data_IF_755099407365
#
_entry.id   IF_755099407365
#
_cell.length_a   1.000
_cell.length_b   1.000
_cell.length_c   1.000
_cell.angle_alpha   90.00
_cell.angle_beta   90.00
_cell.angle_gamma   90.00
#
_symmetry.space_group_name_H-M   'P 1'
#
loop_
_entity.id
_entity.type
_entity.pdbx_description
1 polymer ?
#
# COMPACT_ATOMS: atom_id res chain seq x y z
N UNK A 1 -17.72 -37.50 -7.53
CA UNK A 1 -17.00 -38.42 -7.20
C UNK A 1 -16.28 -39.00 -8.57
N UNK A 2 -17.08 -39.12 -9.63
CA UNK A 2 -16.96 -39.70 -10.70
C UNK A 2 -15.59 -38.99 -11.78
N UNK A 3 -16.05 -37.36 -12.16
CA UNK A 3 -14.42 -36.72 -12.08
C UNK A 3 -13.59 -37.11 -12.09
N UNK A 4 -13.27 -37.43 -10.24
CA UNK A 4 -12.14 -37.71 -9.79
C UNK A 4 -11.24 -39.05 -10.14
N UNK A 5 -12.63 -39.90 -9.98
CA UNK A 5 -12.09 -41.71 -10.50
C UNK A 5 -11.51 -41.33 -12.22
N UNK A 6 -12.39 -41.10 -12.79
CA UNK A 6 -11.81 -40.80 -14.35
C UNK A 6 -10.22 -39.97 -14.33
N UNK A 7 -10.03 -39.02 -13.72
CA UNK A 7 -8.89 -38.60 -13.54
C UNK A 7 -7.67 -39.08 -12.98
N UNK A 8 -8.24 -40.07 -11.94
CA UNK A 8 -6.89 -41.05 -11.39
C UNK A 8 -6.87 -42.35 -12.71
N UNK A 9 -7.95 -42.82 -13.37
CA UNK A 9 -7.60 -43.90 -14.51
C UNK A 9 -6.84 -43.74 -15.19
N UNK A 10 -7.00 -42.33 -15.85
CA UNK A 10 -6.57 -41.39 -16.77
C UNK A 10 -4.77 -41.44 -16.34
N UNK A 11 -4.28 -40.80 -15.22
CA UNK A 11 -3.12 -40.89 -14.58
C UNK A 11 -2.18 -42.10 -14.74
N UNK A 12 -3.05 -42.89 -14.57
CA UNK A 12 -2.62 -44.48 -14.40
C UNK A 12 -2.11 -44.69 -15.85
N UNK A 13 -2.75 -45.09 -16.69
CA UNK A 13 -2.64 -45.38 -18.25
C UNK A 13 -1.37 -44.71 -18.64
N UNK A 14 -1.49 -43.33 -18.18
CA UNK A 14 -0.45 -42.44 -18.20
C UNK A 14 0.95 -42.81 -17.59
N UNK A 15 0.87 -43.62 -16.31
CA UNK A 15 2.30 -43.93 -15.68
C UNK A 15 2.10 -43.20 -14.18
N UNK A 16 1.23 -42.42 -14.00
CA UNK A 16 1.45 -41.68 -12.86
C UNK A 16 0.43 -41.97 -11.70
N UNK A 17 0.54 -41.87 -10.68
CA UNK A 17 -0.43 -42.23 -9.12
C UNK A 17 -0.99 -40.62 -8.51
N UNK A 18 -1.98 -40.74 -7.96
CA UNK A 18 -2.40 -39.30 -7.40
C UNK A 18 -2.26 -39.59 -6.14
N UNK A 19 -1.12 -38.59 -5.90
CA UNK A 19 -0.41 -38.86 -3.61
C UNK A 19 -1.89 -38.29 -2.87
N UNK A 20 -3.00 -39.07 -2.45
CA UNK A 20 -4.25 -38.57 -1.82
C UNK A 20 -3.74 -37.77 -0.62
N UNK A 21 -2.47 -38.15 0.10
CA UNK A 21 -2.64 -37.63 1.25
C UNK A 21 -1.93 -36.15 0.84
N UNK A 22 -1.61 -35.52 -0.45
CA UNK A 22 -1.18 -34.18 -0.41
C UNK A 22 -2.34 -33.37 -1.33
N UNK A 23 -3.37 -34.30 -1.69
CA UNK A 23 -4.60 -33.71 -2.25
C UNK A 23 -5.22 -33.30 -1.45
N UNK A 24 -5.90 -32.01 -1.67
CA UNK A 24 -7.10 -31.11 -1.02
C UNK A 24 -8.23 -30.97 -1.82
N UNK A 25 -9.42 -30.99 -1.34
CA UNK A 25 -10.82 -30.54 -1.92
C UNK A 25 -11.22 -28.97 -1.96
N UNK A 26 -11.16 -28.31 -2.78
CA UNK A 26 -12.32 -27.10 -2.32
C UNK A 26 -13.55 -26.98 -2.81
N UNK A 27 -14.25 -27.02 -2.41
CA UNK A 27 -15.85 -26.76 -2.73
C UNK A 27 -16.21 -25.53 -2.97
N UNK A 28 -15.81 -24.65 -4.11
CA UNK A 28 -16.26 -22.89 -4.79
C UNK A 28 -17.65 -23.33 -4.56
N UNK A 29 -18.26 -22.00 -4.41
CA UNK A 29 -19.66 -22.10 -4.04
C UNK A 29 -20.31 -20.34 -3.58
N UNK A 30 -20.92 -19.82 -3.97
CA UNK A 30 -21.89 -18.67 -4.15
C UNK A 30 -22.73 -18.97 -3.52
N UNK A 31 -23.57 -19.92 -2.72
CA UNK A 31 -24.35 -19.92 -2.17
C UNK A 31 -24.06 -20.25 -0.95
N UNK A 32 -24.99 -20.08 0.74
CA UNK A 32 -24.37 -19.67 1.74
C UNK A 32 -24.91 -21.16 2.08
N UNK A 33 -25.44 -22.29 1.76
CA UNK A 33 -25.24 -23.38 1.81
C UNK A 33 -23.67 -24.10 2.53
N UNK A 34 -23.78 -25.18 3.83
CA UNK A 34 -23.45 -25.95 4.19
C UNK A 34 -23.21 -27.00 2.77
N UNK A 35 -22.11 -26.80 2.26
CA UNK A 35 -21.73 -28.15 1.56
C UNK A 35 -20.71 -29.06 1.90
N UNK A 36 -20.91 -29.70 2.82
CA UNK A 36 -19.91 -31.14 3.05
C UNK A 36 -19.99 -32.24 1.61
N UNK A 37 -19.62 -32.05 0.43
CA UNK A 37 -19.38 -32.94 -0.27
C UNK A 37 -17.71 -33.69 -0.21
N UNK A 38 -18.22 -35.42 0.68
CA UNK A 38 -16.77 -35.97 0.69
C UNK A 38 -16.90 -36.33 -0.56
N UNK A 39 -15.19 -36.55 -0.96
CA UNK A 39 -14.58 -36.95 -2.30
C UNK A 39 -13.61 -37.56 -2.09
N UNK A 40 -13.90 -39.22 -2.39
CA UNK A 40 -13.06 -40.57 -2.22
C UNK A 40 -11.97 -40.54 -3.67
N UNK A 41 -10.85 -40.39 -3.32
CA UNK A 41 -9.72 -41.01 -4.66
C UNK A 41 -9.11 -42.09 -4.32
N UNK A 42 -9.09 -43.01 -5.27
CA UNK A 42 -8.17 -44.27 -5.14
C UNK A 42 -8.92 -45.04 -4.06
N UNK A 43 -9.80 -44.95 -3.34
CA UNK A 43 -10.12 -45.52 -2.06
C UNK A 43 -10.23 -44.13 -0.57
N UNK A 44 -9.30 -43.60 -0.84
CA UNK A 44 -8.79 -42.65 0.20
C UNK A 44 -9.65 -41.21 0.16
N UNK A 45 -10.39 -41.35 1.30
CA UNK A 45 -10.98 -39.68 1.84
C UNK A 45 -10.26 -38.63 1.65
N UNK A 46 -10.45 -37.48 0.50
CA UNK A 46 -9.69 -36.28 0.42
C UNK A 46 -10.11 -35.32 1.09
N UNK A 47 -8.88 -34.30 2.09
CA UNK A 47 -8.87 -33.40 2.62
C UNK A 47 -10.29 -32.79 2.56
N UNK A 48 -11.42 -31.82 2.47
CA UNK A 48 -12.21 -30.81 2.55
C UNK A 48 -11.22 -29.75 3.16
N UNK A 49 -11.22 -28.59 2.30
CA UNK A 49 -10.78 -26.96 3.30
C UNK A 49 -11.43 -26.24 2.62
N UNK A 50 -11.63 -25.20 3.35
CA UNK A 50 -11.99 -23.72 3.22
C UNK A 50 -11.39 -22.84 2.06
N UNK A 51 -10.20 -23.03 1.91
CA UNK A 51 -8.75 -22.63 0.95
C UNK A 51 -8.42 -23.45 0.47
N UNK A 52 -7.77 -23.34 -0.30
CA UNK A 52 -6.39 -23.99 -0.90
C UNK A 52 -5.66 -22.99 -1.82
N UNK A 53 -4.26 -23.97 -1.73
CA UNK A 53 -3.27 -23.07 -2.53
C UNK A 53 -2.48 -23.51 -3.23
N UNK A 54 -3.01 -22.68 -4.55
CA UNK A 54 -2.85 -22.64 -5.99
C UNK A 54 -1.62 -21.93 -6.15
N UNK A 55 -0.46 -22.53 -6.72
CA UNK A 55 0.77 -21.57 -7.74
C UNK A 55 1.38 -20.60 -6.70
N UNK A 56 0.89 -20.51 -5.28
CA UNK A 56 1.38 -19.60 -4.48
C UNK A 56 0.20 -18.83 -4.35
N UNK A 57 -1.37 -18.54 -4.78
CA UNK A 57 -2.42 -18.35 -4.47
C UNK A 57 -3.14 -18.86 -3.70
N UNK A 58 -3.98 -18.23 -2.81
CA UNK A 58 -4.62 -18.98 -1.87
C UNK A 58 -6.26 -18.52 -2.62
N UNK A 59 -6.79 -19.67 -2.73
CA UNK A 59 -8.12 -19.53 -3.41
C UNK A 59 -9.07 -19.86 -2.26
N UNK A 60 -9.98 -19.33 -1.88
CA UNK A 60 -11.31 -19.54 -0.63
C UNK A 60 -12.56 -19.67 -1.46
N UNK A 61 -13.19 -20.64 -0.63
CA UNK A 61 -14.42 -21.06 -1.41
C UNK A 61 -14.70 -19.87 -1.51
N UNK A 62 -15.08 -19.17 -1.16
CA UNK A 62 -16.09 -17.64 -1.82
C UNK A 62 -15.76 -17.13 -3.42
N UNK A 63 -14.55 -17.18 -3.67
CA UNK A 63 -13.21 -16.42 -4.33
C UNK A 63 -13.55 -14.95 -4.18
N UNK A 64 -13.66 -14.69 -2.99
CA UNK A 64 -13.31 -13.36 -2.31
C UNK A 64 -11.91 -13.44 -1.82
N UNK A 65 -10.96 -13.81 -2.19
CA UNK A 65 -9.24 -13.78 -1.60
C UNK A 65 -9.00 -12.91 -0.64
N UNK A 66 -10.05 -13.10 0.52
CA UNK A 66 -9.57 -12.85 1.84
C UNK A 66 -8.49 -13.44 2.25
N UNK A 67 -8.31 -15.27 2.39
CA UNK A 67 -7.31 -15.62 2.99
C UNK A 67 -6.23 -15.37 2.42
N UNK A 68 -6.05 -14.75 0.65
CA UNK A 68 -5.18 -14.59 0.42
C UNK A 68 -4.65 -13.59 0.94
N UNK A 69 -5.30 -12.13 1.19
CA UNK A 69 -4.94 -11.34 1.39
C UNK A 69 -4.49 -11.17 2.86
N UNK A 70 -5.28 -12.07 3.64
CA UNK A 70 -4.46 -12.34 5.48
C UNK A 70 -2.88 -12.64 4.99
N UNK A 71 -2.47 -13.76 4.05
CA UNK A 71 -1.21 -14.47 4.51
C UNK A 71 -0.17 -13.81 3.82
N UNK A 72 -1.02 -12.93 2.54
CA UNK A 72 -0.01 -11.75 1.97
C UNK A 72 0.41 -10.45 2.54
N UNK A 73 -0.67 -10.25 3.49
CA UNK A 73 -0.36 -9.02 4.32
C UNK A 73 0.75 -9.81 5.69
N UNK A 74 0.56 -10.75 5.96
CA UNK A 74 1.26 -11.60 7.08
C UNK A 74 2.36 -11.41 6.54
N UNK A 75 2.85 -11.62 5.76
CA UNK A 75 4.50 -11.78 5.33
C UNK A 75 5.08 -10.29 4.82
N UNK A 76 4.18 -9.45 3.71
CA UNK A 76 4.59 -8.07 3.67
C UNK A 76 4.66 -7.41 5.12
N UNK A 77 4.50 -7.81 6.65
CA UNK A 77 4.23 -7.08 7.45
C UNK A 77 5.49 -7.71 7.83
N UNK A 78 5.62 -8.80 8.28
CA UNK A 78 6.95 -9.61 8.52
C UNK A 78 8.46 -8.56 8.15
N UNK A 79 8.16 -8.42 6.61
CA UNK A 79 8.91 -7.81 6.09
C UNK A 79 9.03 -6.53 6.27
N UNK A 80 8.33 -5.38 6.48
CA UNK A 80 7.55 -4.14 6.71
C UNK A 80 8.49 -4.31 8.38
N UNK A 81 8.26 -5.36 9.22
CA UNK A 81 9.01 -5.09 10.66
C UNK A 81 10.26 -4.85 10.34
N UNK A 82 11.12 -5.61 9.97
CA UNK A 82 12.46 -5.93 9.88
C UNK A 82 12.97 -4.99 8.91
N UNK A 83 12.55 -4.64 8.04
CA UNK A 83 12.65 -3.10 7.15
C UNK A 83 12.76 -2.08 8.40
N UNK A 84 11.79 -1.99 8.64
CA UNK A 84 11.51 -0.76 9.92
C UNK A 84 12.69 -0.77 10.46
N UNK A 85 13.54 -1.44 11.35
CA UNK A 85 14.90 -1.60 11.99
C UNK A 85 16.06 -0.21 10.96
N UNK A 86 16.05 -0.77 9.99
CA UNK A 86 17.06 0.13 8.90
C UNK A 86 16.33 1.52 8.61
N UNK A 87 15.00 1.73 8.74
CA UNK A 87 14.45 3.38 8.28
C UNK A 87 13.93 3.94 9.57
N UNK A 88 14.45 3.82 10.74
CA UNK A 88 14.27 5.23 11.85
C UNK A 88 13.62 6.21 11.27
N UNK A 89 13.27 7.29 11.97
CA UNK A 89 12.67 8.65 11.27
C UNK A 89 14.20 9.31 10.90
N UNK A 90 15.20 8.94 12.11
CA UNK A 90 16.30 9.62 11.33
C UNK A 90 17.41 8.79 11.57
N UNK A 91 17.75 8.37 9.91
CA UNK A 91 18.85 7.42 9.61
C UNK A 91 19.73 7.86 8.43
N UNK A 92 20.53 7.13 8.58
CA UNK A 92 21.41 7.49 7.26
C UNK A 92 21.51 6.78 5.57
N UNK A 93 19.82 5.99 6.10
CA UNK A 93 19.00 5.38 4.72
C UNK A 93 18.27 6.42 4.24
N UNK A 94 18.55 7.19 3.09
CA UNK A 94 17.95 8.23 2.21
C UNK A 94 16.96 7.54 1.28
N UNK A 95 15.73 8.41 1.17
CA UNK A 95 14.51 8.56 0.99
C UNK A 95 14.53 7.51 -0.39
N UNK A 96 15.48 7.80 -1.20
CA UNK A 96 15.96 6.82 -2.69
C UNK A 96 15.67 5.31 -2.07
N UNK A 97 16.73 5.31 -1.11
CA UNK A 97 16.83 3.61 -0.60
C UNK A 97 15.48 3.08 0.17
N UNK A 98 15.21 3.89 0.96
CA UNK A 98 13.74 3.66 1.59
C UNK A 98 12.34 3.23 0.77
N UNK A 99 12.48 4.26 -0.65
CA UNK A 99 11.55 3.62 -1.27
C UNK A 99 11.83 2.47 -1.95
N UNK A 100 12.81 2.06 -2.27
CA UNK A 100 13.57 0.78 -3.12
C UNK A 100 13.13 -0.58 -1.83
N UNK A 101 13.19 0.23 -0.60
CA UNK A 101 12.86 -1.32 0.62
C UNK A 101 11.50 -1.28 0.25
N UNK A 102 10.65 -0.50 0.43
CA UNK A 102 9.35 -0.20 0.49
C UNK A 102 8.48 -1.02 -0.79
N UNK A 103 9.59 -1.06 -2.26
CA UNK A 103 8.76 -1.62 -3.34
C UNK A 103 8.65 -3.52 -3.20
N UNK A 104 9.66 -4.02 -1.69
CA UNK A 104 9.36 -5.08 -1.61
C UNK A 104 8.23 -5.86 -0.86
N UNK A 105 8.16 -4.87 -0.09
CA UNK A 105 6.85 -4.70 0.52
C UNK A 105 5.72 -4.69 -0.09
N UNK A 106 5.44 -3.74 -1.43
CA UNK A 106 3.94 -4.06 -2.46
C UNK A 106 4.54 -4.89 -3.18
N UNK A 107 5.66 -5.30 -3.37
CA UNK A 107 5.54 -6.68 -4.12
C UNK A 107 4.69 -8.12 -3.54
N UNK A 108 5.60 -7.89 -2.13
CA UNK A 108 4.61 -8.86 -1.72
C UNK A 108 2.89 -8.99 -1.56
N UNK A 109 2.39 -8.09 -1.46
CA UNK A 109 1.13 -7.26 -1.19
C UNK A 109 0.91 -7.96 -2.47
N UNK A 110 1.10 -7.50 -3.68
CA UNK A 110 0.84 -7.21 -5.17
C UNK A 110 1.00 -9.01 -5.94
N UNK A 111 1.24 -9.80 -5.11
CA UNK A 111 1.84 -10.87 -5.52
C UNK A 111 0.41 -11.83 -5.76
N UNK A 112 0.71 -12.36 -7.47
CA UNK A 112 -0.65 -12.88 -8.36
C UNK A 112 -1.89 -11.77 -8.52
N UNK A 113 -1.46 -10.47 -8.11
CA UNK A 113 -2.58 -9.52 -8.32
C UNK A 113 -3.57 -9.48 -9.61
N UNK A 114 -2.95 -9.82 -10.99
CA UNK A 114 -4.22 -10.23 -11.98
C UNK A 114 -5.20 -11.47 -11.40
N UNK A 115 -4.89 -12.00 -10.90
CA UNK A 115 -6.24 -13.30 -9.89
C UNK A 115 -6.93 -12.67 -9.26
N UNK A 116 -6.12 -11.77 -8.30
CA UNK A 116 -7.80 -11.10 -7.32
C UNK A 116 -8.09 -9.92 -7.34
N UNK A 117 -7.39 -9.04 -8.15
CA UNK A 117 -7.27 -7.88 -8.11
C UNK A 117 -8.90 -7.00 -8.41
N UNK A 118 -9.84 -7.48 -8.86
CA UNK A 118 -11.20 -7.93 -9.57
C UNK A 118 -12.32 -8.01 -7.79
N UNK A 119 -11.35 -9.36 -7.22
CA UNK A 119 -12.70 -10.22 -6.69
C UNK A 119 -11.97 -9.58 -5.01
N UNK A 120 -11.02 -9.62 -4.16
CA UNK A 120 -10.38 -9.45 -3.44
C UNK A 120 -11.91 -8.40 -2.68
N UNK A 121 -12.13 -9.03 -1.41
CA UNK A 121 -13.20 -8.64 -0.51
C UNK A 121 -12.59 -6.83 0.26
N UNK A 122 -13.63 -6.13 0.32
CA UNK A 122 -13.76 -5.01 0.96
C UNK A 122 -12.41 -5.08 2.34
N UNK A 123 -12.32 -6.21 3.39
CA UNK A 123 -11.81 -6.42 4.26
C UNK A 123 -10.36 -6.72 4.31
N UNK A 124 -10.30 -7.95 2.97
CA UNK A 124 -8.71 -7.89 2.54
C UNK A 124 -8.12 -6.57 1.84
N UNK A 125 -9.08 -5.66 1.04
CA UNK A 125 -7.82 -4.73 0.42
C UNK A 125 -7.69 -3.66 1.48
N UNK A 126 -8.39 -3.76 2.50
CA UNK A 126 -8.34 -2.50 3.63
C UNK A 126 -7.17 -3.16 4.78
N UNK A 127 -6.86 -4.25 4.82
CA UNK A 127 -5.80 -5.31 5.45
C UNK A 127 -4.41 -4.68 5.11
N UNK A 128 -4.55 -5.09 3.56
CA UNK A 128 -3.46 -4.88 2.51
C UNK A 128 -3.16 -3.20 2.48
N UNK A 129 -4.02 -2.49 2.54
CA UNK A 129 -4.09 -1.03 2.63
C UNK A 129 -3.27 -0.36 3.90
N UNK A 130 -3.74 -0.96 5.26
CA UNK A 130 -2.76 -0.97 6.44
C UNK A 130 -1.35 -0.90 6.72
N UNK A 131 -0.89 -2.30 5.86
CA UNK A 131 0.33 -3.11 5.63
C UNK A 131 0.86 -2.14 5.08
N UNK A 132 0.43 -1.16 3.51
CA UNK A 132 0.93 -0.33 2.69
C UNK A 132 1.04 0.80 3.51
N UNK A 133 0.31 1.64 4.65
CA UNK A 133 0.31 2.91 5.33
C UNK A 133 1.12 2.51 5.90
N UNK A 134 1.97 1.40 6.83
CA UNK A 134 2.73 1.59 7.82
C UNK A 134 4.18 1.68 6.78
N UNK A 135 4.14 0.49 5.90
CA UNK A 135 5.16 0.91 4.77
C UNK A 135 5.69 2.53 4.16
N UNK A 136 4.68 2.93 3.89
CA UNK A 136 4.44 4.57 3.27
C UNK A 136 5.25 5.31 4.90
N UNK A 137 4.62 5.18 5.53
CA UNK A 137 5.32 6.23 6.69
C UNK A 137 6.62 5.56 7.10
N UNK A 138 7.12 4.61 6.53
CA UNK A 138 8.63 4.68 7.20
C UNK A 138 9.12 5.08 5.87
N UNK A 139 8.78 5.01 4.58
CA UNK A 139 9.53 5.34 3.06
C UNK A 139 9.55 7.20 3.69
N UNK A 140 8.78 7.95 4.06
CA UNK A 140 8.74 9.13 3.92
C UNK A 140 9.13 9.68 5.11
N UNK A 141 9.28 9.10 6.12
CA UNK A 141 9.97 9.15 8.17
C UNK A 141 8.93 9.78 8.95
N UNK A 142 7.53 9.85 7.89
CA UNK A 142 6.09 10.37 9.22
C UNK A 142 5.81 9.84 10.04
N UNK A 143 5.38 10.79 10.88
CA UNK A 143 4.73 10.30 12.21
C UNK A 143 3.72 9.84 11.80
N UNK A 144 3.26 8.39 13.05
CA UNK A 144 2.13 7.63 12.82
C UNK A 144 1.10 7.94 12.84
N UNK A 145 0.51 8.93 12.70
CA UNK A 145 -0.98 10.06 13.18
C UNK A 145 -0.75 10.61 11.29
N UNK A 146 -0.29 10.49 10.44
CA UNK A 146 -0.50 11.15 9.12
C UNK A 146 -0.90 10.47 8.30
N UNK A 147 -2.11 10.76 7.89
CA UNK A 147 -3.01 10.41 7.31
C UNK A 147 -2.53 9.46 6.00
N UNK A 148 -3.02 8.30 5.40
CA UNK A 148 -3.02 7.28 4.38
C UNK A 148 -2.53 7.92 2.98
N UNK A 149 -3.45 8.91 2.56
CA UNK A 149 -3.75 9.65 1.61
C UNK A 149 -2.15 10.46 1.76
N UNK A 150 -2.05 11.47 2.44
CA UNK A 150 -1.09 12.24 2.57
C UNK A 150 0.65 11.35 2.93
N UNK A 151 0.30 10.26 3.60
CA UNK A 151 1.57 9.54 3.23
C UNK A 151 2.23 8.72 2.03
N UNK A 152 1.10 8.40 1.44
CA UNK A 152 1.25 7.33 0.45
C UNK A 152 1.30 8.30 -1.10
N UNK A 153 0.96 9.93 -0.65
CA UNK A 153 1.60 11.17 -1.81
C UNK A 153 2.80 11.43 -1.37
N UNK A 154 3.38 11.91 -0.24
CA UNK A 154 4.63 12.22 0.18
C UNK A 154 5.77 11.18 -0.06
N UNK A 155 5.37 9.71 0.24
CA UNK A 155 6.09 8.41 -0.26
C UNK A 155 5.86 7.75 -1.56
N UNK A 156 5.79 8.98 -2.56
CA UNK A 156 5.04 8.66 -4.14
C UNK A 156 5.00 7.51 -4.33
N UNK A 157 3.79 7.19 -3.76
CA UNK A 157 3.43 5.39 -3.42
C UNK A 157 2.12 4.86 -4.13
N UNK A 158 1.59 5.07 -5.01
CA UNK A 158 0.35 4.81 -5.71
C UNK A 158 -0.83 3.53 -4.22
N UNK A 159 -1.88 3.85 -4.22
CA UNK A 159 -2.50 3.04 -3.41
C UNK A 159 -2.70 1.88 -3.93
N UNK A 160 -2.72 0.97 -2.91
CA UNK A 160 -2.35 -0.45 -3.51
C UNK A 160 -3.66 -1.23 -4.31
N UNK A 161 -4.29 -0.79 -3.98
CA UNK A 161 -5.72 -1.35 -4.68
C UNK A 161 -5.60 -0.94 -5.95
N UNK A 162 -4.87 0.36 -6.09
CA UNK A 162 -4.92 1.01 -8.08
C UNK A 162 -3.98 -0.15 -8.21
N UNK A 163 -2.86 0.18 -7.62
CA UNK A 163 -1.45 -1.10 -8.14
C UNK A 163 -2.37 -1.69 -8.89
N UNK A 164 -2.98 -2.80 -8.37
CA UNK A 164 -3.47 -4.24 -8.22
C UNK A 164 -4.05 -4.03 -9.70
N UNK A 165 -4.81 -3.18 -9.91
CA UNK A 165 -5.28 -2.80 -11.46
C UNK A 165 -4.95 -2.44 -12.36
N UNK A 166 -3.54 -1.71 -12.52
CA UNK A 166 -2.51 -1.78 -13.05
C UNK A 166 -1.84 -3.09 -13.34
N UNK A 167 -1.28 -3.85 -12.09
CA UNK A 167 -1.11 -5.20 -12.81
C UNK A 167 -1.87 -6.12 -13.11
N UNK A 168 -2.89 -5.86 -13.03
CA UNK A 168 -4.11 -6.91 -13.80
C UNK A 168 -4.38 -6.37 -14.95
N UNK A 169 -4.24 -5.01 -15.68
CA UNK A 169 -4.41 -4.38 -16.87
C UNK A 169 -3.49 -4.40 -17.92
N UNK A 170 -1.92 -4.49 -17.35
CA UNK A 170 -0.68 -5.36 -17.72
C UNK A 170 -1.12 -6.29 -18.34
N UNK A 171 -1.42 -7.13 -17.38
CA UNK A 171 -1.27 -8.70 -17.71
C UNK A 171 -2.63 -9.08 -18.73
N UNK A 172 -3.41 -8.83 -18.76
CA UNK A 172 -4.45 -8.91 -19.58
C UNK A 172 -4.30 -8.40 -21.16
N UNK A 173 -3.06 -6.97 -20.69
CA UNK A 173 -2.98 -7.06 -22.22
C UNK A 173 -1.56 -7.27 -22.59
N UNK A 174 -0.86 -8.15 -22.13
CA UNK A 174 0.47 -8.38 -22.19
C UNK A 174 0.89 -8.48 -23.80
N UNK A 175 0.46 -8.46 -25.01
CA UNK A 175 0.49 -8.53 -26.23
C UNK A 175 0.22 -7.26 -26.69
N UNK A 176 -0.03 -5.71 -25.86
CA UNK A 176 -0.03 -4.69 -26.57
C UNK A 176 1.05 -3.84 -25.68
N UNK A 177 1.74 -3.58 -27.11
CA UNK A 177 3.27 -3.02 -26.23
C UNK A 177 3.50 -1.55 -25.68
N UNK A 178 2.06 -0.72 -25.70
CA UNK A 178 1.61 0.81 -24.65
C UNK A 178 0.99 -0.24 -23.93
N UNK A 179 0.87 -1.26 -23.27
CA UNK A 179 -0.19 -1.71 -21.81
C UNK A 179 0.49 -1.24 -20.83
N UNK A 180 1.58 -1.05 -20.56
CA UNK A 180 2.57 -0.68 -19.74
C UNK A 180 2.14 0.92 -19.06
N UNK A 181 2.44 1.64 -20.62
CA UNK A 181 2.29 2.91 -20.38
C UNK A 181 0.61 3.57 -20.35
N UNK A 182 -0.29 2.76 -20.73
CA UNK A 182 -1.67 3.17 -20.40
C UNK A 182 -2.02 2.54 -19.07
N UNK A 183 -1.43 1.35 -18.60
CA UNK A 183 -2.21 1.47 -16.92
C UNK A 183 -1.49 2.25 -16.33
N UNK A 184 -0.07 2.56 -16.58
CA UNK A 184 0.39 3.64 -15.37
C UNK A 184 -0.41 4.93 -15.80
N UNK A 185 -0.74 5.67 -16.55
CA UNK A 185 -1.78 6.94 -17.30
C UNK A 185 -2.95 6.56 -16.29
N UNK A 186 -3.77 5.10 -16.45
CA UNK A 186 -4.95 5.32 -15.63
C UNK A 186 -4.60 5.15 -13.82
N UNK A 187 -3.41 4.65 -13.93
CA UNK A 187 -3.47 4.47 -12.34
C UNK A 187 -3.17 6.39 -11.73
N UNK A 188 -2.17 6.86 -12.12
CA UNK A 188 -1.92 8.22 -12.18
C UNK A 188 -3.18 9.32 -12.32
N UNK A 189 -4.13 9.05 -13.15
CA UNK A 189 -5.73 9.62 -12.90
C UNK A 189 -6.65 9.59 -11.95
N UNK A 190 -6.89 8.09 -11.38
CA UNK A 190 -7.35 7.57 -10.68
C UNK A 190 -7.15 7.88 -9.44
N UNK A 191 -5.49 8.33 -8.98
CA UNK A 191 -4.81 7.94 -7.96
C UNK A 191 -4.99 10.04 -7.99
N UNK A 192 -5.17 10.71 -8.88
CA UNK A 192 -5.11 11.95 -8.44
C UNK A 192 -7.03 12.01 -8.17
N UNK A 193 -7.84 11.56 -8.93
CA UNK A 193 -8.97 12.00 -8.36
C UNK A 193 -9.23 11.81 -6.98
N UNK A 194 -8.80 10.66 -6.56
CA UNK A 194 -9.04 10.23 -5.16
C UNK A 194 -8.00 11.12 -4.10
N UNK A 195 -7.29 11.74 -4.27
CA UNK A 195 -6.29 12.52 -3.65
C UNK A 195 -7.25 14.00 -3.85
N UNK A 196 -7.91 14.56 -4.75
CA UNK A 196 -8.65 15.86 -4.99
C UNK A 196 -9.82 15.54 -3.91
N UNK A 197 -10.47 14.34 -4.22
CA UNK A 197 -11.51 14.00 -3.26
C UNK A 197 -11.28 13.64 -2.05
N UNK A 198 -10.27 13.83 -1.48
CA UNK A 198 -10.43 13.02 -0.31
C UNK A 198 -10.25 14.66 0.57
N UNK A 199 -11.14 13.98 1.81
CA UNK A 199 -10.61 15.22 3.09
C UNK A 199 -9.73 15.47 4.02
N UNK A 200 -9.14 14.09 4.03
CA UNK A 200 -7.78 13.75 4.91
C UNK A 200 -6.33 14.12 3.86
N UNK A 201 -5.49 14.90 4.96
CA UNK A 201 -4.04 15.48 4.59
C UNK A 201 -4.37 16.90 3.55
N UNK A 202 -5.13 17.58 3.98
CA UNK A 202 -5.45 18.85 2.98
C UNK A 202 -4.66 19.91 3.02
N UNK A 203 -3.91 20.34 4.36
CA UNK A 203 -2.55 20.24 4.10
C UNK A 203 -1.45 20.30 3.22
N UNK A 204 -1.01 18.68 2.96
CA UNK A 204 -0.61 17.85 1.92
C UNK A 204 -0.58 18.31 0.94
N UNK A 205 -2.63 18.40 0.65
CA UNK A 205 -3.25 18.57 -0.46
C UNK A 205 -2.37 20.20 -1.60
N UNK A 206 -2.59 21.12 -0.17
CA UNK A 206 -2.27 22.79 -1.03
C UNK A 206 -1.24 22.48 -1.54
N UNK A 207 -0.26 21.84 -0.73
CA UNK A 207 1.34 21.93 -1.59
C UNK A 207 1.57 21.07 -2.36
N UNK A 208 0.95 20.06 -2.80
CA UNK A 208 1.08 19.04 -3.79
C UNK A 208 -0.12 18.40 -4.06
N UNK A 209 -1.06 20.06 -5.31
CA UNK A 209 -1.84 19.71 -5.52
C UNK A 209 -2.17 18.08 -6.21
N UNK A 210 -0.95 18.55 -7.64
CA UNK A 210 -0.89 17.04 -8.62
C UNK A 210 0.10 16.65 -8.28
N UNK A 211 -0.13 14.77 -8.68
CA UNK A 211 0.53 14.45 -8.59
C UNK A 211 1.45 13.44 -9.30
N UNK A 212 1.41 13.88 -10.60
CA UNK A 212 2.46 13.59 -11.66
C UNK A 212 3.92 14.60 -11.90
N UNK A 213 3.13 15.73 -10.99
CA UNK A 213 4.54 16.58 -11.03
C UNK A 213 5.20 16.03 -9.84
N UNK A 214 4.84 15.65 -8.66
CA UNK A 214 5.37 15.04 -7.54
C UNK A 214 6.04 13.92 -8.01
N UNK A 215 5.62 12.99 -8.29
CA UNK A 215 6.63 11.68 -8.42
C UNK A 215 7.67 11.92 -9.25
N UNK A 216 7.59 12.50 -10.25
CA UNK A 216 8.27 12.54 -11.59
C UNK A 216 9.53 13.84 -11.28
N UNK A 217 9.33 14.09 -10.30
CA UNK A 217 10.57 15.48 -9.71
C UNK A 217 12.04 14.51 -9.64
N UNK A 218 12.79 15.51 -10.35
CA UNK A 218 13.83 15.42 -10.60
C UNK A 218 15.06 15.85 -9.33
N UNK A 219 14.54 16.94 -8.85
CA UNK A 219 14.96 17.41 -7.67
C UNK A 219 15.13 16.77 -6.14
N UNK A 220 15.72 17.39 -5.30
CA UNK A 220 16.00 16.92 -3.68
C UNK A 220 14.88 15.76 -3.14
N UNK A 221 15.29 14.89 -2.53
CA UNK A 221 14.96 13.66 -1.98
C UNK A 221 13.95 14.49 -0.68
N UNK A 222 12.87 14.11 -0.45
CA UNK A 222 12.04 14.29 0.88
C UNK A 222 12.34 13.37 2.13
N UNK A 223 13.39 14.36 2.72
CA UNK A 223 13.83 13.97 3.93
C UNK A 223 13.13 14.42 5.13
N UNK A 224 13.16 13.41 6.29
CA UNK A 224 12.68 13.72 7.75
C UNK A 224 11.75 15.16 7.96
N UNK A 225 12.25 15.90 7.97
CA UNK A 225 12.15 17.72 8.20
C UNK A 225 11.32 18.05 7.03
N UNK A 226 11.36 17.72 6.08
CA UNK A 226 10.46 18.27 4.66
C UNK A 226 9.15 17.57 5.33
N UNK A 227 8.90 16.56 5.25
CA UNK A 227 7.65 15.13 5.43
C UNK A 227 7.20 16.04 6.56
N UNK A 228 7.47 16.56 7.78
CA UNK A 228 6.96 17.21 8.95
C UNK A 228 6.56 18.38 8.38
N UNK A 229 7.27 19.28 7.61
CA UNK A 229 6.77 20.76 6.74
C UNK A 229 4.98 20.14 5.67
N UNK A 230 5.39 19.32 5.38
CA UNK A 230 4.32 18.97 3.77
C UNK A 230 3.23 18.00 4.77
N UNK A 231 3.13 17.56 6.06
CA UNK A 231 2.04 16.93 6.54
C UNK A 231 1.83 17.76 7.73
N UNK A 232 2.42 18.83 8.11
CA UNK A 232 2.45 19.51 9.25
C UNK A 232 2.27 19.16 10.87
N UNK A 233 3.03 17.43 10.54
CA UNK A 233 2.96 16.75 11.82
C UNK A 233 4.74 16.50 12.32
N UNK A 234 4.77 17.25 13.14
CA UNK A 234 6.32 17.66 13.43
C UNK A 234 6.06 18.25 15.04
N UNK A 235 7.85 18.95 15.21
CA UNK A 235 7.40 19.96 16.09
C UNK A 235 7.34 20.99 16.11
N UNK A 236 5.63 21.16 15.96
CA UNK A 236 5.22 22.74 15.90
C UNK A 236 4.14 22.55 17.14
N UNK A 237 3.87 23.88 17.54
CA UNK A 237 2.91 24.02 19.26
C UNK A 237 1.74 23.30 18.90
N UNK A 238 1.07 23.50 17.68
CA UNK A 238 -0.83 23.24 17.72
C UNK A 238 -0.60 21.46 17.23
N UNK A 239 0.48 21.10 16.84
CA UNK A 239 0.66 19.54 16.37
C UNK A 239 0.58 19.10 18.00
N UNK A 240 2.18 19.22 18.95
CA UNK A 240 2.58 18.81 20.16
C UNK A 240 1.06 18.50 21.04
N UNK A 241 0.02 20.20 21.13
CA UNK A 241 -0.74 20.34 21.79
C UNK A 241 -2.08 19.70 21.50
N UNK A 242 -2.04 19.34 20.40
CA UNK A 242 -3.11 17.84 20.47
C UNK A 242 -2.99 16.96 20.53
N UNK A 243 -1.57 16.29 20.81
CA UNK A 243 -0.95 14.99 21.97
C UNK A 243 -0.89 15.29 23.37
N UNK A 244 -1.79 16.50 23.54
CA UNK A 244 -1.25 16.86 25.76
C UNK A 244 0.43 16.81 26.15
N UNK A 245 1.26 17.01 24.55
CA UNK A 245 2.63 17.45 24.90
C UNK A 245 2.98 19.18 25.46
N UNK A 246 1.91 19.29 24.90
CA UNK A 246 2.43 20.88 25.39
C UNK A 246 1.00 21.36 25.69
N UNK A 247 0.82 22.86 26.47
CA UNK A 247 -0.48 23.40 26.97
C UNK A 247 -1.46 24.22 26.35
N UNK A 248 -0.47 24.79 25.38
CA UNK A 248 -0.67 26.04 23.96
C UNK A 248 -0.69 25.67 23.26
N UNK A 249 -1.55 25.47 21.70
CA UNK A 249 -0.63 25.56 20.16
C UNK A 249 -0.14 26.55 20.07
N UNK A 250 0.05 28.06 20.79
CA UNK A 250 0.60 29.16 20.51
C UNK A 250 2.35 29.09 19.76
N UNK A 251 2.52 29.92 19.06
CA UNK A 251 3.52 29.43 18.10
C UNK A 251 4.72 30.65 19.66
N UNK A 252 5.88 29.92 20.02
CA UNK A 252 6.88 29.86 21.12
C UNK A 252 7.67 31.33 20.53
N UNK A 253 8.22 31.45 19.26
CA UNK A 253 8.68 32.54 18.43
C UNK A 253 7.94 34.07 18.28
N UNK A 254 6.53 34.17 17.75
CA UNK A 254 5.84 35.18 17.98
C UNK A 254 4.96 35.45 18.78
N UNK A 255 4.16 34.32 19.04
CA UNK A 255 3.00 34.19 20.34
C UNK A 255 1.52 34.39 19.21
N UNK A 256 1.83 34.75 18.69
CA UNK A 256 0.02 35.43 18.17
C UNK A 256 -0.79 34.34 17.04
N UNK A 257 -0.23 33.39 16.80
CA UNK A 257 -1.23 32.54 16.17
C UNK A 257 -0.94 31.02 16.40
N UNK A 258 -1.36 30.05 15.99
CA UNK A 258 -0.97 28.59 16.24
C UNK A 258 -0.14 28.00 15.41
N UNK A 259 0.92 27.38 15.84
CA UNK A 259 2.23 27.12 15.49
C UNK A 259 1.75 25.81 14.43
N UNK A 260 1.37 25.97 13.49
CA UNK A 260 1.50 24.81 12.28
C UNK A 260 2.35 24.92 11.16
N UNK A 261 2.72 24.04 10.33
CA UNK A 261 3.71 24.03 8.99
C UNK A 261 3.77 25.46 8.31
N UNK A 262 2.32 25.93 8.42
CA UNK A 262 1.90 27.12 7.25
C UNK A 262 2.59 28.49 7.91
N UNK A 263 1.85 29.01 9.36
CA UNK A 263 2.37 29.63 10.46
C UNK A 263 3.75 29.65 10.25
N UNK A 264 4.86 28.56 10.66
CA UNK A 264 6.19 28.72 10.62
C UNK A 264 6.64 28.63 10.08
N UNK A 265 6.08 28.69 8.16
CA UNK A 265 7.00 28.81 7.35
C UNK A 265 6.98 29.87 6.06
N UNK A 266 5.36 30.33 6.30
CA UNK A 266 5.09 31.33 5.69
C UNK A 266 4.50 32.18 6.16
N UNK A 267 4.47 32.77 7.79
CA UNK A 267 3.86 33.53 8.07
C UNK A 267 4.46 34.19 9.20
N UNK A 268 4.99 33.54 10.56
CA UNK A 268 5.70 33.68 11.59
C UNK A 268 7.21 34.92 11.03
N UNK A 269 6.97 35.99 11.46
CA UNK A 269 8.07 36.75 11.80
C UNK A 269 9.32 36.90 12.32
N UNK A 270 9.80 35.85 13.40
CA UNK A 270 10.96 35.31 13.76
C UNK A 270 11.33 34.41 12.41
N UNK A 271 10.62 34.19 11.37
CA UNK A 271 11.67 33.23 10.26
C UNK A 271 12.11 34.76 8.87
N UNK A 272 11.39 35.65 8.73
CA UNK A 272 11.74 36.17 7.86
C UNK A 272 12.43 36.69 7.39
N UNK A 273 13.15 36.66 8.11
CA UNK A 273 14.69 37.04 7.25
C UNK A 273 14.99 35.91 6.31
N UNK A 274 15.17 34.45 6.14
CA UNK A 274 15.38 33.11 6.15
C UNK A 274 14.27 32.77 4.54
N UNK A 275 13.04 33.34 5.17
CA UNK A 275 12.00 33.28 3.92
C UNK A 275 12.58 34.46 2.91
N UNK A 276 12.80 35.87 3.18
CA UNK A 276 13.89 36.63 2.15
C UNK A 276 14.49 36.25 1.41
N UNK A 277 15.46 35.75 1.83
CA UNK A 277 16.70 34.69 1.47
C UNK A 277 16.28 33.76 0.72
N UNK A 278 15.09 32.86 0.72
CA UNK A 278 14.59 31.92 -0.13
C UNK A 278 13.87 32.77 -1.41
N UNK A 279 13.18 33.40 -1.05
CA UNK A 279 12.36 33.85 -2.07
C UNK A 279 13.35 34.85 -3.28
N UNK A 280 14.23 35.59 -2.85
CA UNK A 280 15.37 35.78 -3.67
C UNK A 280 15.81 35.21 -4.51
N UNK A 281 16.71 33.85 -3.73
CA UNK A 281 16.80 32.79 -4.54
C UNK A 281 16.15 32.12 -5.64
N UNK A 282 14.81 31.99 -4.94
CA UNK A 282 13.71 31.73 -6.31
C UNK A 282 13.29 32.46 -7.19
N UNK A 283 13.23 33.83 -7.07
CA UNK A 283 12.73 34.50 -8.13
C UNK A 283 14.19 35.15 -8.99
N UNK A 284 15.08 34.19 -8.64
CA UNK A 284 16.93 34.58 -9.68
C UNK A 284 16.85 33.32 -10.47
N UNK A 285 16.32 32.40 -10.31
CA UNK A 285 15.89 30.91 -11.17
C UNK A 285 14.76 30.85 -12.08
#
# INVERSE_FOLDING_TARGET
TEAASSASNWLREAGLHIAAQKSEVLIITTKRTHNDMDVTVEGSKVKTSSSIKYLGVQIDSKLNFTEHANIASAKASAACQKLSRIMPNISAATPRKRKLLGNVVNSLLLFGAPIWANRISATGKDKMAKVQRKTALRVCSAYCTVSVEAALVVASMPPIDILAKERLHIYANKDDPEATWKAKKATHRLWQTRWDASCKGRWTHRLIPHIVPWITRKHEEVNFHLTQFFTSHGCFAAYLHRFGKLDSPMCWYCGLEEDNANHTVFVCDAWETRRSRVNTALNTT
#
